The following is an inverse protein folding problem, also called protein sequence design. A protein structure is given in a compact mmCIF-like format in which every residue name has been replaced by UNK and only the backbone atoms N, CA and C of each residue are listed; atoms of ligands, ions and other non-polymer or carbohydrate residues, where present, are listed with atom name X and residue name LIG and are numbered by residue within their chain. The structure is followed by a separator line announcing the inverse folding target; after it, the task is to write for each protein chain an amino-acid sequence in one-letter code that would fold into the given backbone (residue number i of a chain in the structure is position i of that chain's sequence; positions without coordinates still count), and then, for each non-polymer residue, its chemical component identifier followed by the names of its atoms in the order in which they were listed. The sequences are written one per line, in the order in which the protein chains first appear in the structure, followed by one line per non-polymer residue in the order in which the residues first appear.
data_IF_451374195578
#
_entry.id   IF_451374195578
#
_cell.length_a   1.000
_cell.length_b   1.000
_cell.length_c   1.000
_cell.angle_alpha   90.00
_cell.angle_beta   90.00
_cell.angle_gamma   90.00
#
_symmetry.space_group_name_H-M   'P 1'
#
loop_
_entity.id
_entity.type
_entity.pdbx_description
1 polymer ?
#
# COMPACT_ATOMS: atom_id res chain seq x y z
N UNK A 1 -21.18 -16.98 0.67
CA UNK A 1 -20.94 -15.10 0.36
C UNK A 1 -19.19 -15.05 -0.65
N UNK A 2 -18.91 -16.33 -0.93
CA UNK A 2 -17.86 -16.47 -1.67
C UNK A 2 -17.96 -17.36 -2.84
N UNK A 3 -18.95 -17.44 -3.31
CA UNK A 3 -19.30 -18.54 -4.40
C UNK A 3 -18.74 -17.89 -6.12
N UNK A 4 -17.55 -18.84 -6.88
CA UNK A 4 -17.16 -17.95 -7.81
C UNK A 4 -17.90 -17.83 -8.99
N UNK A 5 -18.91 -17.82 -8.73
CA UNK A 5 -20.21 -17.40 -9.75
C UNK A 5 -20.08 -16.10 -9.84
N UNK A 6 -20.38 -14.82 -8.53
CA UNK A 6 -20.08 -13.60 -8.54
C UNK A 6 -18.85 -12.96 -8.90
N UNK A 7 -17.86 -13.82 -9.01
CA UNK A 7 -17.08 -13.09 -9.88
C UNK A 7 -16.88 -13.33 -11.58
N UNK A 8 -17.78 -14.09 -12.07
CA UNK A 8 -18.07 -14.20 -13.06
C UNK A 8 -19.47 -13.28 -13.78
N UNK A 9 -19.63 -12.67 -12.56
CA UNK A 9 -20.49 -11.73 -12.91
C UNK A 9 -19.99 -10.15 -13.35
N UNK A 10 -20.21 -9.26 -14.17
CA UNK A 10 -19.86 -8.09 -14.79
C UNK A 10 -19.19 -7.11 -13.61
N UNK A 11 -20.01 -7.30 -12.23
CA UNK A 11 -19.63 -6.53 -11.06
C UNK A 11 -18.41 -7.26 -10.65
N UNK A 12 -18.75 -8.30 -10.20
CA UNK A 12 -17.63 -9.30 -10.06
C UNK A 12 -16.09 -8.94 -10.26
N UNK A 13 -16.15 -9.01 -12.51
CA UNK A 13 -14.90 -8.73 -12.77
C UNK A 13 -14.30 -7.25 -13.08
N UNK A 14 -15.32 -6.45 -12.45
CA UNK A 14 -15.01 -4.94 -12.80
C UNK A 14 -14.19 -4.87 -10.96
N UNK A 15 -14.67 -5.47 -9.86
CA UNK A 15 -14.39 -5.64 -8.84
C UNK A 15 -12.88 -6.40 -8.14
N UNK A 16 -12.29 -7.51 -9.79
CA UNK A 16 -11.15 -8.12 -9.69
C UNK A 16 -10.36 -6.97 -10.17
N UNK A 17 -10.84 -6.20 -11.38
CA UNK A 17 -9.71 -5.44 -12.26
C UNK A 17 -9.71 -4.01 -11.78
N UNK A 18 -10.37 -3.52 -10.46
CA UNK A 18 -9.95 -2.55 -9.64
C UNK A 18 -8.55 -3.30 -8.49
N UNK A 19 -9.14 -4.29 -8.00
CA UNK A 19 -8.08 -5.04 -6.99
C UNK A 19 -6.50 -5.04 -7.92
N UNK A 20 -6.78 -5.70 -9.20
CA UNK A 20 -5.48 -6.01 -9.89
C UNK A 20 -4.73 -4.68 -9.72
N UNK A 21 -5.56 -3.59 -10.34
CA UNK A 21 -4.90 -2.70 -10.91
C UNK A 21 -4.35 -1.86 -9.65
N UNK A 22 -5.35 -2.20 -8.50
CA UNK A 22 -4.60 -1.44 -7.12
C UNK A 22 -3.07 -2.18 -6.55
N UNK A 23 -3.60 -3.43 -6.64
CA UNK A 23 -2.28 -4.54 -6.42
C UNK A 23 -0.82 -4.52 -7.53
N UNK A 24 -1.15 -3.63 -8.67
CA UNK A 24 -0.20 -4.03 -9.60
C UNK A 24 0.62 -2.33 -9.31
N UNK A 25 -0.21 -1.16 -9.00
CA UNK A 25 0.22 -0.09 -8.44
C UNK A 25 0.95 0.19 -7.19
N UNK A 26 0.50 -1.08 -6.73
CA UNK A 26 1.26 -1.25 -5.05
C UNK A 26 2.84 -2.14 -5.53
N UNK A 27 2.78 -3.28 -5.98
CA UNK A 27 3.66 -3.66 -6.66
C UNK A 27 4.89 -3.20 -7.18
N UNK A 28 4.06 -2.12 -7.95
CA UNK A 28 5.47 -1.16 -9.06
C UNK A 28 5.79 -0.22 -8.04
N UNK A 29 4.86 0.73 -7.17
CA UNK A 29 5.13 1.16 -6.44
C UNK A 29 6.29 0.67 -5.03
N UNK A 30 6.64 -0.61 -4.73
CA UNK A 30 7.39 -0.88 -3.88
C UNK A 30 8.21 -1.21 -4.33
N UNK A 31 8.45 -1.74 -5.86
CA UNK A 31 9.66 -2.20 -6.37
C UNK A 31 10.52 -0.81 -6.56
N UNK A 32 9.78 0.54 -6.85
CA UNK A 32 10.45 1.75 -6.93
C UNK A 32 10.45 2.33 -5.57
N UNK A 33 10.61 1.37 -4.34
CA UNK A 33 10.74 2.33 -2.88
C UNK A 33 11.93 2.69 -3.32
N UNK A 34 11.97 4.69 -3.31
CA UNK A 34 13.22 5.32 -2.95
C UNK A 34 13.63 4.89 -1.33
N UNK A 35 15.14 5.05 -1.09
CA UNK A 35 15.02 4.87 -0.25
C UNK A 35 13.84 5.02 0.99
N UNK A 36 14.22 3.77 2.12
CA UNK A 36 13.01 3.80 3.33
C UNK A 36 13.08 5.48 3.54
N UNK A 37 12.21 6.17 3.81
CA UNK A 37 11.71 7.31 4.47
C UNK A 37 12.01 6.95 5.88
N UNK A 38 13.54 7.32 6.38
CA UNK A 38 14.20 7.54 7.41
C UNK A 38 12.85 8.78 8.14
N UNK A 39 12.10 8.60 8.72
CA UNK A 39 11.64 9.91 10.22
C UNK A 39 12.57 10.05 10.09
N UNK A 40 12.57 11.77 9.62
CA UNK A 40 13.87 12.36 10.21
C UNK A 40 13.96 12.14 12.03
N UNK A 41 15.30 11.53 12.66
CA UNK A 41 15.32 11.63 13.74
C UNK A 41 15.18 13.09 14.20
N UNK A 42 14.12 13.66 14.69
CA UNK A 42 14.25 14.97 15.33
C UNK A 42 15.15 14.76 16.53
N UNK A 43 16.49 15.26 16.24
CA UNK A 43 17.14 14.77 17.39
C UNK A 43 16.70 16.31 18.32
N UNK A 44 16.03 15.45 19.16
CA UNK A 44 15.49 16.50 20.46
C UNK A 44 17.21 16.89 21.05
N UNK A 45 17.67 17.98 21.26
CA UNK A 45 18.70 18.70 22.22
C UNK A 45 18.45 17.81 23.60
N UNK A 46 18.53 16.97 24.16
CA UNK A 46 18.78 16.62 25.77
C UNK A 46 19.68 17.71 26.35
N UNK A 47 18.79 18.40 26.91
CA UNK A 47 19.56 19.84 27.65
C UNK A 47 19.28 19.13 28.81
N UNK A 48 20.24 18.39 29.56
CA UNK A 48 20.49 18.34 30.65
C UNK A 48 20.92 19.83 31.53
N UNK A 49 19.56 19.97 32.13
CA UNK A 49 19.67 20.84 33.43
C UNK A 49 20.06 20.43 34.45
N UNK A 50 21.49 20.91 34.61
CA UNK A 50 22.58 20.46 36.41
C UNK A 50 22.48 21.49 36.65
#
# INVERSE_FOLDING_TARGET
MYTREFFQTRLGQAALASIVAMTAFVALSTQLQAPPAHAASFAYEKVEIA
#
